data_IF_894406633369
#
_entry.id   IF_894406633369
#
_cell.length_a   1.000
_cell.length_b   1.000
_cell.length_c   1.000
_cell.angle_alpha   90.00
_cell.angle_beta   90.00
_cell.angle_gamma   90.00
#
_symmetry.space_group_name_H-M   'P 1'
#
loop_
_entity.id
_entity.type
_entity.pdbx_description
1 polymer ?
#
# COMPACT_ATOMS: atom_id res chain seq x y z
N UNK A 1 -42.82 -13.48 42.65
CA UNK A 1 -42.60 -14.87 41.94
C UNK A 1 -42.51 -14.40 40.02
N UNK A 2 -40.91 -14.24 39.50
CA UNK A 2 -40.87 -14.06 38.59
C UNK A 2 -41.65 -14.73 37.20
N UNK A 3 -42.49 -14.40 36.54
CA UNK A 3 -43.31 -15.25 35.04
C UNK A 3 -42.07 -15.63 34.76
N UNK A 4 -42.49 -16.62 33.56
CA UNK A 4 -41.95 -17.60 32.92
C UNK A 4 -41.45 -16.60 31.56
N UNK A 5 -42.67 -15.88 31.28
CA UNK A 5 -42.51 -14.87 30.27
C UNK A 5 -41.22 -13.73 30.35
N UNK A 6 -41.04 -13.30 31.26
CA UNK A 6 -40.32 -12.14 31.55
C UNK A 6 -38.34 -12.94 31.47
N UNK A 7 -38.54 -14.18 32.21
CA UNK A 7 -37.50 -14.77 31.62
C UNK A 7 -36.87 -15.05 30.43
N UNK A 8 -37.82 -15.47 29.82
CA UNK A 8 -37.86 -15.72 28.09
C UNK A 8 -37.03 -14.36 27.49
N UNK A 9 -38.20 -13.79 27.88
CA UNK A 9 -37.83 -12.35 27.57
C UNK A 9 -36.25 -11.40 27.29
N UNK A 10 -36.17 -11.82 28.69
CA UNK A 10 -34.29 -11.05 29.28
C UNK A 10 -33.38 -12.26 28.08
N UNK A 11 -33.85 -13.41 28.56
CA UNK A 11 -32.74 -14.47 27.29
C UNK A 11 -33.01 -13.90 25.67
N UNK A 12 -34.00 -13.97 25.53
CA UNK A 12 -33.96 -13.14 23.97
C UNK A 12 -33.24 -11.74 23.65
N UNK A 13 -33.04 -10.99 24.84
CA UNK A 13 -32.78 -9.65 24.59
C UNK A 13 -31.25 -9.88 25.18
N UNK A 14 -30.84 -10.61 25.78
CA UNK A 14 -29.42 -10.97 25.63
C UNK A 14 -28.74 -11.25 24.51
N UNK A 15 -29.04 -12.29 24.11
CA UNK A 15 -29.10 -13.05 22.69
C UNK A 15 -29.05 -11.96 21.53
N UNK A 16 -29.81 -11.29 21.46
CA UNK A 16 -29.90 -10.20 20.67
C UNK A 16 -29.15 -9.17 20.36
N UNK A 17 -28.86 -8.66 21.96
CA UNK A 17 -27.99 -7.57 22.20
C UNK A 17 -26.10 -8.33 21.76
N UNK A 18 -26.34 -9.52 22.09
CA UNK A 18 -25.07 -10.28 21.70
C UNK A 18 -24.70 -10.22 20.53
N UNK A 19 -25.74 -10.68 19.53
CA UNK A 19 -25.74 -10.91 18.32
C UNK A 19 -25.50 -9.39 17.06
N UNK A 20 -26.16 -8.16 17.56
CA UNK A 20 -25.78 -6.60 16.93
C UNK A 20 -24.52 -6.54 17.15
N UNK A 21 -24.10 -6.59 19.07
CA UNK A 21 -22.56 -6.31 18.87
C UNK A 21 -21.57 -7.27 18.25
N UNK A 22 -21.73 -8.31 17.85
CA UNK A 22 -21.16 -9.37 16.79
C UNK A 22 -20.73 -8.61 15.38
N UNK A 23 -22.49 -8.74 14.92
CA UNK A 23 -22.39 -8.16 13.96
C UNK A 23 -21.41 -6.66 13.84
N UNK A 24 -21.71 -6.02 14.58
CA UNK A 24 -20.89 -4.52 14.43
C UNK A 24 -19.48 -4.78 14.31
N UNK A 25 -19.52 -6.06 15.30
CA UNK A 25 -17.39 -6.00 14.93
C UNK A 25 -17.27 -6.30 13.89
N UNK A 26 -17.95 -7.22 13.17
CA UNK A 26 -17.97 -7.68 12.10
C UNK A 26 -17.77 -6.35 10.62
N UNK A 27 -18.63 -6.00 10.95
CA UNK A 27 -19.13 -4.75 9.64
C UNK A 27 -17.94 -3.75 10.12
N UNK A 28 -17.21 -3.67 11.16
CA UNK A 28 -15.98 -2.33 11.63
C UNK A 28 -15.02 -3.32 10.82
N UNK A 29 -14.73 -4.54 11.50
CA UNK A 29 -13.54 -5.46 10.56
C UNK A 29 -13.98 -5.07 8.67
N UNK A 30 -14.82 -5.77 8.33
CA UNK A 30 -14.97 -5.72 6.65
C UNK A 30 -14.93 -4.00 6.29
N UNK A 31 -15.04 -3.05 6.46
CA UNK A 31 -15.35 -1.53 6.53
C UNK A 31 -13.78 -1.32 6.81
N UNK A 32 -13.02 -1.85 6.93
CA UNK A 32 -11.48 -1.42 7.24
C UNK A 32 -11.06 -1.11 5.91
N UNK A 33 -9.87 -0.04 5.46
CA UNK A 33 -9.69 0.24 3.98
C UNK A 33 -8.32 -0.73 4.51
N UNK A 34 -7.32 -1.55 3.80
CA UNK A 34 -6.37 -2.24 3.98
C UNK A 34 -5.27 -2.44 2.81
N UNK A 35 -4.77 -1.77 2.51
CA UNK A 35 -3.93 -1.77 1.65
C UNK A 35 -1.97 -2.27 1.78
N UNK A 36 -2.34 -3.71 1.13
CA UNK A 36 -0.77 -4.13 1.48
C UNK A 36 0.50 -3.05 0.08
N UNK A 37 1.23 -2.24 0.42
CA UNK A 37 2.42 -2.21 -0.17
C UNK A 37 3.83 -3.33 -0.34
N UNK A 38 4.20 -3.31 -1.27
CA UNK A 38 5.42 -4.17 -1.65
C UNK A 38 7.11 -3.25 -2.65
N UNK A 39 7.81 -3.34 -2.44
CA UNK A 39 8.94 -2.70 -2.95
C UNK A 39 9.92 -3.92 -3.71
N UNK A 40 10.17 -4.08 -4.93
CA UNK A 40 10.79 -5.05 -5.45
C UNK A 40 11.58 -4.27 -6.59
N UNK A 41 13.40 -4.88 -6.73
CA UNK A 41 13.62 -4.72 -7.70
C UNK A 41 13.60 -5.39 -8.95
N UNK A 42 13.29 -5.57 -10.08
CA UNK A 42 13.39 -6.61 -11.14
C UNK A 42 13.65 -6.06 -12.71
N UNK A 43 12.88 -6.97 -13.58
CA UNK A 43 12.77 -6.46 -14.72
C UNK A 43 11.48 -6.60 -15.53
N UNK A 44 11.52 -6.05 -16.61
CA UNK A 44 10.11 -5.72 -17.06
C UNK A 44 9.94 -6.62 -18.70
N UNK A 45 9.18 -7.60 -18.57
CA UNK A 45 8.82 -7.86 -20.20
C UNK A 45 8.21 -7.09 -20.83
N UNK A 46 8.43 -6.60 -21.70
CA UNK A 46 7.61 -6.21 -22.97
C UNK A 46 6.99 -7.32 -24.25
N UNK A 47 5.41 -6.89 -24.39
CA UNK A 47 5.04 -8.11 -25.64
C UNK A 47 5.65 -8.41 -26.87
N UNK A 48 7.13 -7.35 -26.69
CA UNK A 48 7.58 -7.49 -28.53
C UNK A 48 9.18 -8.54 -27.96
N UNK A 49 9.11 -8.93 -26.52
CA UNK A 49 9.84 -10.16 -25.88
C UNK A 49 11.28 -9.36 -25.53
N UNK A 50 11.53 -7.43 -25.74
CA UNK A 50 12.65 -7.08 -25.00
C UNK A 50 12.27 -6.99 -23.56
N UNK A 51 13.21 -6.91 -23.17
CA UNK A 51 13.44 -6.83 -21.69
C UNK A 51 14.09 -5.34 -21.23
N UNK A 52 13.58 -4.76 -20.09
CA UNK A 52 13.54 -3.39 -19.72
C UNK A 52 15.20 -3.52 -18.69
N UNK A 53 15.86 -2.61 -18.52
CA UNK A 53 17.31 -1.90 -17.69
C UNK A 53 16.00 -2.50 -16.17
N UNK A 54 17.05 -2.54 -14.70
CA UNK A 54 16.63 -3.00 -13.94
C UNK A 54 15.52 -2.03 -13.52
N UNK A 55 14.19 -1.64 -13.15
CA UNK A 55 13.36 -1.19 -12.59
C UNK A 55 13.17 -1.29 -10.77
N UNK A 56 12.59 -0.44 -10.59
CA UNK A 56 12.16 -0.06 -9.09
C UNK A 56 10.44 -0.65 -9.54
N UNK A 57 10.34 -1.79 -9.12
CA UNK A 57 8.68 -2.28 -8.73
C UNK A 57 7.92 -2.11 -8.09
N UNK A 58 7.60 -0.60 -7.79
CA UNK A 58 5.90 -0.19 -6.84
C UNK A 58 4.59 -1.06 -6.37
N UNK A 59 4.42 -1.65 -5.82
CA UNK A 59 2.97 -2.36 -5.94
C UNK A 59 1.98 -1.96 -4.94
N UNK A 60 0.93 -1.41 -5.04
CA UNK A 60 -0.39 -1.54 -3.87
C UNK A 60 -1.05 -2.35 -4.28
N UNK A 61 -1.48 -3.21 -3.30
CA UNK A 61 -2.54 -4.29 -3.27
C UNK A 61 -3.63 -4.05 -2.41
N UNK A 62 -4.56 -3.91 -2.87
CA UNK A 62 -6.18 -3.91 -1.76
C UNK A 62 -6.61 -4.96 -1.40
N UNK A 63 -5.88 -5.07 -0.09
CA UNK A 63 -6.07 -6.82 0.74
C UNK A 63 -7.84 -6.41 1.29
N UNK A 64 -8.53 -5.46 1.21
CA UNK A 64 -9.37 -4.86 2.36
C UNK A 64 -11.00 -5.32 1.06
N UNK A 65 -11.80 -5.05 1.76
CA UNK A 65 -13.12 -5.27 1.20
C UNK A 65 -13.91 -4.22 0.35
N UNK A 66 -13.48 -2.90 0.44
CA UNK A 66 -13.51 -1.65 0.04
C UNK A 66 -12.90 -1.09 -0.74
N UNK A 67 -13.24 -0.52 -2.00
CA UNK A 67 -12.40 0.16 -2.86
C UNK A 67 -11.48 1.35 -2.39
N UNK A 68 -10.52 1.92 -2.37
CA UNK A 68 -9.39 2.41 -2.41
C UNK A 68 -8.66 3.72 -3.55
N UNK A 69 -9.07 4.74 -3.69
CA UNK A 69 -8.65 5.71 -4.43
C UNK A 69 -7.37 6.07 -3.65
N UNK A 70 -6.14 5.54 -4.70
CA UNK A 70 -4.60 5.62 -4.06
C UNK A 70 -4.53 7.06 -5.33
N UNK A 71 -3.14 7.70 -4.86
CA UNK A 71 -2.07 8.64 -5.12
C UNK A 71 -1.24 7.93 -5.68
N UNK A 72 -0.11 8.87 -7.12
CA UNK A 72 1.05 8.30 -7.16
C UNK A 72 1.62 8.19 -5.85
N UNK A 73 2.64 7.08 -6.01
CA UNK A 73 3.32 7.14 -4.75
C UNK A 73 4.88 7.95 -4.59
N UNK A 74 5.27 7.61 -3.67
CA UNK A 74 6.42 8.58 -3.30
C UNK A 74 7.28 7.56 -2.40
N UNK A 75 8.63 7.73 -2.97
CA UNK A 75 10.10 7.33 -1.84
C UNK A 75 9.81 7.93 -0.80
N UNK A 76 10.25 7.22 0.54
CA UNK A 76 10.51 7.96 1.85
C UNK A 76 12.28 7.44 2.36
N UNK A 77 13.05 8.15 1.97
CA UNK A 77 14.45 8.09 2.71
C UNK A 77 14.59 8.26 4.13
N UNK A 78 15.72 7.96 4.59
CA UNK A 78 15.82 8.17 6.04
C UNK A 78 15.30 10.22 6.29
N UNK A 79 14.85 10.06 7.82
CA UNK A 79 14.58 11.41 8.22
C UNK A 79 13.70 11.82 7.55
N UNK A 80 12.60 11.28 7.11
CA UNK A 80 11.58 11.36 6.73
C UNK A 80 11.89 12.42 5.17
N UNK A 81 12.83 12.58 4.98
CA UNK A 81 12.50 13.09 3.34
C UNK A 81 12.13 12.21 1.90
N UNK A 82 11.41 13.28 1.37
CA UNK A 82 10.54 12.24 0.21
C UNK A 82 10.70 12.53 -1.67
N UNK A 83 10.94 11.88 -2.06
CA UNK A 83 11.63 11.89 -3.53
C UNK A 83 10.01 11.58 -4.19
N UNK A 84 10.26 12.47 -5.11
CA UNK A 84 8.81 12.64 -5.89
C UNK A 84 9.41 11.80 -7.68
N UNK A 85 9.09 10.96 -7.43
CA UNK A 85 9.48 10.30 -8.82
C UNK A 85 8.76 10.93 -10.42
N UNK A 86 9.67 11.32 -10.51
CA UNK A 86 9.23 12.78 -12.23
C UNK A 86 8.70 11.77 -13.29
N UNK A 87 9.64 10.61 -13.26
CA UNK A 87 9.45 9.71 -14.48
C UNK A 87 8.93 8.16 -14.16
N UNK A 88 7.63 8.50 -13.32
CA UNK A 88 6.93 7.27 -12.89
C UNK A 88 6.18 6.56 -14.01
N UNK A 89 6.48 5.52 -14.31
CA UNK A 89 5.71 4.46 -15.18
C UNK A 89 4.84 3.40 -14.41
N UNK A 90 3.36 3.28 -14.86
CA UNK A 90 2.30 3.07 -14.41
C UNK A 90 1.51 2.32 -14.94
N UNK A 91 0.92 0.76 -15.16
CA UNK A 91 -0.06 -0.11 -15.33
C UNK A 91 -1.50 0.68 -15.75
N UNK A 92 -1.85 2.05 -14.45
CA UNK A 92 -2.69 2.84 -14.43
C UNK A 92 -2.42 3.88 -14.62
N UNK A 93 -3.45 5.04 -14.29
CA UNK A 93 -3.22 6.83 -14.46
C UNK A 93 -3.57 7.13 -12.99
N UNK A 94 -2.74 7.40 -12.47
CA UNK A 94 -3.42 7.70 -10.73
C UNK A 94 -3.74 9.70 -10.85
N UNK A 95 -4.97 10.07 -9.92
CA UNK A 95 -5.22 8.95 -9.02
C UNK A 95 -6.00 8.01 -9.80
N UNK A 96 -5.82 6.98 -8.71
CA UNK A 96 -6.71 5.25 -9.45
C UNK A 96 -7.46 4.76 -8.27
N UNK A 97 -8.92 4.36 -8.78
CA UNK A 97 -9.66 3.46 -7.69
C UNK A 97 -8.78 2.13 -7.90
N UNK A 98 -8.78 2.01 -6.63
CA UNK A 98 -8.26 0.30 -5.96
C UNK A 98 -9.43 -0.45 -5.99
N UNK A 99 -9.92 -1.46 -6.35
CA UNK A 99 -10.90 -2.33 -6.40
C UNK A 99 -10.23 -2.99 -5.42
N UNK A 100 -11.41 -3.81 -4.28
CA UNK A 100 -11.07 -5.30 -3.33
C UNK A 100 -9.73 -6.42 -4.83
N UNK A 101 -9.18 -6.78 -4.10
CA UNK A 101 -8.33 -8.11 -4.09
C UNK A 101 -7.18 -7.40 -5.51
N UNK A 102 -7.56 -6.56 -6.07
CA UNK A 102 -6.80 -5.55 -7.25
C UNK A 102 -5.40 -5.36 -7.10
N UNK A 103 -4.23 -5.18 -7.63
CA UNK A 103 -3.00 -4.47 -7.54
C UNK A 103 -3.22 -3.37 -8.58
N UNK A 104 -2.16 -2.19 -8.51
CA UNK A 104 -1.72 -1.67 -9.05
C UNK A 104 0.08 -1.78 -9.16
N UNK A 105 -0.06 -1.35 -9.94
CA UNK A 105 2.34 -1.45 -10.28
C UNK A 105 2.44 -0.12 -10.65
N UNK A 106 3.59 0.26 -10.34
CA UNK A 106 4.21 1.50 -10.92
C UNK A 106 5.62 1.32 -10.81
N UNK A 107 6.62 2.04 -11.80
CA UNK A 107 7.48 1.89 -11.81
C UNK A 107 8.93 2.62 -12.33
N UNK A 108 9.83 3.13 -11.62
CA UNK A 108 10.77 4.06 -11.85
C UNK A 108 11.99 3.31 -12.48
N UNK A 109 12.76 3.77 -12.98
CA UNK A 109 14.23 3.53 -13.55
C UNK A 109 15.44 3.50 -11.91
N UNK A 110 15.74 2.74 -11.99
CA UNK A 110 16.77 2.41 -10.63
C UNK A 110 17.83 3.12 -10.57
N UNK A 111 18.61 3.54 -11.77
CA UNK A 111 19.73 4.36 -12.59
C UNK A 111 19.27 5.82 -11.54
N UNK A 112 17.90 6.92 -12.53
CA UNK A 112 17.94 7.40 -11.99
C UNK A 112 17.43 7.76 -10.93
N UNK A 113 16.60 6.95 -10.22
CA UNK A 113 16.77 6.83 -8.45
C UNK A 113 17.79 7.10 -8.03
N UNK A 114 18.99 6.48 -8.44
CA UNK A 114 20.42 6.03 -7.60
C UNK A 114 21.03 7.73 -7.72
N UNK A 115 20.85 8.17 -9.24
CA UNK A 115 21.70 9.40 -9.05
C UNK A 115 20.86 10.52 -8.64
N UNK A 116 19.50 10.53 -8.43
CA UNK A 116 18.84 11.63 -7.88
C UNK A 116 18.80 11.74 -5.91
N UNK A 117 19.26 10.21 -5.82
CA UNK A 117 19.80 10.17 -4.44
C UNK A 117 20.84 10.33 -3.69
N UNK A 118 21.99 10.25 -4.94
CA UNK A 118 23.71 10.61 -5.16
C UNK A 118 23.30 12.12 -4.91
N UNK A 119 22.67 12.93 -6.44
CA UNK A 119 22.45 14.50 -6.04
C UNK A 119 22.07 15.10 -4.82
N UNK A 120 20.98 14.32 -3.70
CA UNK A 120 20.78 14.50 -1.83
C UNK A 120 21.88 14.06 -1.27
N UNK A 121 22.89 13.94 -1.51
CA UNK A 121 24.10 13.39 -0.59
C UNK A 121 24.03 11.84 0.06
N UNK A 122 23.31 11.08 -0.83
CA UNK A 122 23.22 10.26 0.24
C UNK A 122 23.87 9.26 -0.47
N UNK A 123 24.76 8.37 0.07
CA UNK A 123 26.35 7.36 -0.53
C UNK A 123 25.37 6.00 0.44
N UNK A 124 25.86 4.75 -0.25
CA UNK A 124 26.12 3.65 0.45
C UNK A 124 24.71 2.74 0.49
N UNK A 125 24.70 2.30 1.48
CA UNK A 125 23.32 1.73 2.47
C UNK A 125 22.23 2.43 2.54
N UNK A 126 21.35 2.82 1.86
CA UNK A 126 20.39 3.19 2.19
C UNK A 126 18.76 2.80 2.51
N UNK A 127 18.45 3.12 3.80
CA UNK A 127 16.67 2.06 4.10
C UNK A 127 15.92 2.75 3.60
N UNK A 128 14.98 2.96 2.30
CA UNK A 128 14.07 3.30 1.47
C UNK A 128 12.66 2.59 2.15
N UNK A 129 11.69 3.17 1.76
CA UNK A 129 9.97 2.79 1.53
C UNK A 129 9.60 3.69 0.60
N UNK A 130 8.33 2.93 0.08
CA UNK A 130 7.77 3.67 -0.08
C UNK A 130 6.48 3.81 0.12
N UNK A 131 5.73 5.07 0.02
CA UNK A 131 4.08 5.11 0.35
C UNK A 131 3.40 5.59 -0.82
N UNK A 132 2.22 4.76 -0.37
CA UNK A 132 0.91 5.17 -1.74
C UNK A 132 0.09 5.59 -0.47
N UNK A 133 -0.53 6.97 -0.98
CA UNK A 133 -1.76 7.72 0.28
C UNK A 133 -3.27 7.42 -1.01
N UNK A 134 -3.89 7.19 -0.02
CA UNK A 134 -5.30 7.39 -0.25
C UNK A 134 -6.09 8.50 -0.59
N UNK A 135 -7.26 9.12 -0.74
CA UNK A 135 -7.90 10.49 -1.40
C UNK A 135 -8.09 10.94 0.16
N UNK A 136 -7.91 10.57 1.36
CA UNK A 136 -7.77 11.08 2.70
C UNK A 136 -6.73 11.37 3.23
N UNK A 137 -5.25 10.92 2.46
CA UNK A 137 -3.86 11.44 3.05
C UNK A 137 -3.90 10.64 3.87
N UNK A 138 -4.20 9.38 3.97
CA UNK A 138 -3.77 7.71 4.55
C UNK A 138 -2.78 7.05 4.02
N UNK A 139 -1.92 6.84 5.14
CA UNK A 139 -0.62 6.52 4.40
C UNK A 139 -0.31 5.13 4.36
N UNK A 140 0.52 4.44 3.29
CA UNK A 140 0.27 2.98 3.27
C UNK A 140 1.86 2.72 3.16
N UNK A 141 2.53 2.14 3.96
CA UNK A 141 4.06 2.18 3.61
C UNK A 141 4.60 0.87 3.48
N UNK A 142 5.50 0.78 2.80
CA UNK A 142 5.92 -0.78 2.68
C UNK A 142 7.13 -1.24 3.43
N UNK A 143 7.86 -2.43 4.03
CA UNK A 143 8.48 -2.60 4.78
C UNK A 143 9.66 -1.88 4.50
N UNK A 144 11.08 -1.43 4.97
CA UNK A 144 12.08 -0.86 4.76
C UNK A 144 12.76 -1.88 3.38
N UNK A 145 12.98 -1.27 2.36
CA UNK A 145 14.18 -2.02 1.89
C UNK A 145 15.54 -1.21 1.65
N UNK A 146 16.64 -2.37 1.39
CA UNK A 146 18.21 -1.97 1.73
C UNK A 146 18.87 -1.37 0.34
N UNK A 147 18.76 -0.61 0.27
CA UNK A 147 18.85 -0.11 -1.31
C UNK A 147 20.65 0.51 -1.09
N UNK A 148 21.72 0.36 -2.49
CA UNK A 148 22.81 0.67 -2.36
C UNK A 148 23.12 1.42 -3.74
N UNK A 149 23.31 2.85 -3.14
CA UNK A 149 22.98 3.87 -4.12
C UNK A 149 24.25 3.60 -5.18
N UNK A 150 25.98 3.27 -4.80
CA UNK A 150 27.08 2.83 -5.52
C UNK A 150 26.88 2.36 -6.57
N UNK A 151 26.19 1.03 -6.49
CA UNK A 151 26.38 0.13 -7.39
C UNK A 151 25.17 0.49 -8.78
N UNK A 152 24.53 1.44 -8.82
CA UNK A 152 23.93 2.09 -9.67
C UNK A 152 24.27 3.20 -10.37
N UNK A 153 25.43 3.77 -9.95
CA UNK A 153 26.00 5.54 -10.20
C UNK A 153 27.06 5.37 -10.71
N UNK A 154 27.75 3.90 -11.90
CA UNK A 154 28.83 3.67 -11.89
C UNK A 154 28.54 3.62 -13.53
#
# INVERSE_FOLDING_TARGET
MLDLSTWILTGVAVYGAGLSTYNLIIERVKNKKRIKTDLKVGLLTYPNGKTSDAKFILTARNIGNIPVIINPPVIILPYAKQIILNDLESNICFPHELNPQNSCEAWTDLKELAKSMKEQGYAGRVKIRIEFRDAVDKRYQSKPFLFYVGEWTK
#
